data_IF_619297949690
#
_entry.id   IF_619297949690
#
_cell.length_a   1.000
_cell.length_b   1.000
_cell.length_c   1.000
_cell.angle_alpha   90.00
_cell.angle_beta   90.00
_cell.angle_gamma   90.00
#
_symmetry.space_group_name_H-M   'P 1'
#
loop_
_entity.id
_entity.type
_entity.pdbx_description
1 polymer ?
#
# COMPACT_ATOMS: atom_id res chain seq x y z
N UNK A 1 70.67 6.34 29.37
CA UNK A 1 69.36 5.96 29.46
C UNK A 1 68.61 6.73 29.83
N UNK A 2 68.01 7.25 28.95
CA UNK A 2 66.77 8.23 28.84
C UNK A 2 66.30 8.31 27.15
N UNK A 3 65.16 7.49 26.97
CA UNK A 3 64.71 7.62 25.48
C UNK A 3 63.74 6.24 25.01
N UNK A 4 62.58 5.77 25.71
CA UNK A 4 61.40 4.62 25.46
C UNK A 4 60.16 5.14 26.38
N UNK A 5 59.75 6.26 25.95
CA UNK A 5 58.48 6.30 26.59
C UNK A 5 57.67 7.30 26.24
N UNK A 6 58.32 8.10 24.97
CA UNK A 6 56.75 8.59 23.97
C UNK A 6 56.17 7.88 23.12
N UNK A 7 56.47 6.28 22.33
CA UNK A 7 55.76 5.69 21.27
C UNK A 7 54.20 5.24 21.55
N UNK A 8 54.00 5.00 22.69
CA UNK A 8 52.87 4.11 23.43
C UNK A 8 51.41 5.79 23.76
N UNK A 9 51.30 6.07 23.43
CA UNK A 9 50.36 8.31 23.72
C UNK A 9 49.56 8.13 22.50
N UNK A 10 50.24 7.72 20.90
CA UNK A 10 49.45 8.18 19.93
C UNK A 10 48.82 7.33 19.43
N UNK A 11 48.87 5.81 19.50
CA UNK A 11 48.14 4.92 18.92
C UNK A 11 46.85 4.78 19.21
N UNK A 12 46.33 5.48 21.11
CA UNK A 12 44.83 5.31 21.48
C UNK A 12 44.21 6.20 21.00
N UNK A 13 44.54 7.47 20.37
CA UNK A 13 43.74 8.26 19.39
C UNK A 13 42.64 8.27 18.46
N UNK A 14 43.63 7.48 17.56
CA UNK A 14 42.77 7.17 16.24
C UNK A 14 42.08 5.97 16.10
N UNK A 15 41.55 5.32 16.86
CA UNK A 15 40.28 4.16 17.07
C UNK A 15 39.12 4.50 17.80
N UNK A 16 39.33 6.30 17.96
CA UNK A 16 37.67 6.27 18.34
C UNK A 16 36.97 7.35 17.52
N UNK A 17 37.28 7.41 15.93
CA UNK A 17 37.01 8.21 14.84
C UNK A 17 36.14 7.40 13.63
N UNK A 18 36.21 6.43 14.03
CA UNK A 18 34.97 5.97 13.26
C UNK A 18 33.56 5.94 13.54
N UNK A 19 33.29 7.81 13.96
CA UNK A 19 32.33 8.58 13.83
C UNK A 19 31.26 7.93 13.07
N UNK A 20 30.03 7.85 13.53
CA UNK A 20 28.80 7.52 12.90
C UNK A 20 28.47 8.36 11.66
N UNK A 21 28.33 7.63 10.29
CA UNK A 21 28.26 8.62 9.64
C UNK A 21 26.85 9.12 9.49
N UNK A 22 26.77 10.41 9.73
CA UNK A 22 25.64 11.33 10.08
C UNK A 22 24.28 10.38 8.74
N UNK A 23 23.50 10.51 9.72
CA UNK A 23 22.12 9.74 8.77
C UNK A 23 21.59 10.88 8.35
N UNK A 24 21.93 10.74 6.68
CA UNK A 24 21.61 12.49 6.01
C UNK A 24 19.92 12.42 6.07
N UNK A 25 19.12 13.30 6.67
CA UNK A 25 17.48 13.23 6.09
C UNK A 25 17.33 13.28 4.58
N UNK A 26 16.42 12.41 4.33
CA UNK A 26 16.05 12.89 2.76
C UNK A 26 14.86 13.05 2.39
N UNK A 27 14.40 13.24 1.45
CA UNK A 27 12.99 13.47 1.15
C UNK A 27 12.10 12.13 0.79
N UNK A 28 12.81 11.11 0.18
CA UNK A 28 12.50 9.90 0.34
C UNK A 28 13.16 8.98 0.87
N UNK A 29 12.57 7.52 0.43
CA UNK A 29 13.19 6.67 1.30
C UNK A 29 12.95 4.91 0.50
N UNK A 30 14.32 4.44 -0.05
CA UNK A 30 13.90 3.26 -0.94
C UNK A 30 14.72 2.61 -0.62
N UNK A 31 14.04 1.19 -0.51
CA UNK A 31 14.49 0.10 0.44
C UNK A 31 15.71 -0.55 0.08
N UNK A 32 16.02 -0.73 -1.29
CA UNK A 32 17.35 -1.37 -2.34
C UNK A 32 17.96 -0.30 -2.63
N UNK A 33 17.83 0.69 -3.53
CA UNK A 33 18.92 1.64 -3.89
C UNK A 33 18.22 2.90 -4.51
N UNK A 34 18.26 3.75 -5.76
CA UNK A 34 18.44 4.55 -6.10
C UNK A 34 16.90 5.05 -6.12
N UNK A 35 17.09 5.98 -5.91
CA UNK A 35 15.49 7.26 -5.99
C UNK A 35 15.35 7.92 -7.38
N UNK A 36 14.65 7.53 -8.08
CA UNK A 36 14.30 7.92 -9.40
C UNK A 36 13.90 9.43 -9.57
N UNK A 37 12.86 10.09 -8.87
CA UNK A 37 12.70 11.60 -8.60
C UNK A 37 13.43 12.18 -7.33
N UNK A 38 14.77 12.84 -7.57
CA UNK A 38 15.81 13.76 -7.22
C UNK A 38 15.29 14.64 -6.33
N UNK A 39 15.78 15.31 -5.05
CA UNK A 39 15.67 16.10 -4.20
C UNK A 39 15.21 17.59 -5.21
N UNK A 40 13.81 18.25 -5.09
CA UNK A 40 13.76 19.24 -5.94
C UNK A 40 12.77 19.00 -7.21
N UNK A 41 12.27 17.73 -7.70
CA UNK A 41 11.32 17.48 -8.45
C UNK A 41 9.86 17.76 -8.93
N UNK A 42 9.15 18.16 -9.81
CA UNK A 42 7.88 18.92 -9.53
C UNK A 42 6.90 18.31 -9.45
N UNK A 43 6.83 16.54 -9.88
CA UNK A 43 5.53 16.46 -10.31
C UNK A 43 6.44 14.80 -10.68
N UNK A 44 5.96 13.54 -10.02
CA UNK A 44 5.54 12.54 -11.24
C UNK A 44 5.74 12.23 -12.13
N UNK A 45 6.58 11.40 -13.08
CA UNK A 45 5.77 11.44 -14.66
C UNK A 45 4.87 10.93 -15.20
N UNK A 46 4.14 10.14 -14.63
CA UNK A 46 2.80 9.56 -15.02
C UNK A 46 1.53 10.19 -14.98
N UNK A 47 1.77 11.71 -14.25
CA UNK A 47 0.38 12.40 -13.93
C UNK A 47 0.74 14.19 -15.16
N UNK A 48 -0.58 14.41 -15.37
CA UNK A 48 -0.50 15.59 -16.18
C UNK A 48 -0.73 16.88 -14.86
N UNK A 49 0.62 17.65 -14.80
CA UNK A 49 0.69 18.40 -13.98
C UNK A 49 -0.85 19.67 -13.91
N UNK A 50 -0.90 19.93 -15.15
CA UNK A 50 -2.13 21.03 -15.88
C UNK A 50 -3.36 20.22 -16.10
N UNK A 51 -3.61 19.07 -15.55
CA UNK A 51 -4.48 18.66 -16.03
C UNK A 51 -6.03 19.50 -15.05
N UNK A 52 -7.14 19.37 -15.66
CA UNK A 52 -7.98 20.86 -15.08
C UNK A 52 -8.76 19.56 -13.90
N UNK A 53 -9.07 20.90 -12.84
CA UNK A 53 -9.58 20.82 -11.71
C UNK A 53 -11.31 20.84 -12.03
N UNK A 54 -11.93 19.98 -11.44
CA UNK A 54 -13.42 20.11 -11.90
C UNK A 54 -14.51 19.20 -11.98
N UNK A 55 -15.55 19.25 -12.11
CA UNK A 55 -16.52 18.25 -12.01
C UNK A 55 -16.71 17.17 -11.42
N UNK A 56 -17.46 15.98 -11.63
CA UNK A 56 -17.88 14.68 -10.70
C UNK A 56 -17.32 13.52 -11.31
N UNK A 57 -16.96 12.37 -10.86
CA UNK A 57 -16.54 11.28 -11.21
C UNK A 57 -17.59 9.97 -10.45
N UNK A 58 -18.62 9.21 -11.25
CA UNK A 58 -18.77 8.44 -10.20
C UNK A 58 -18.96 6.91 -11.24
N UNK A 59 -18.66 6.28 -9.93
CA UNK A 59 -17.85 5.14 -9.81
C UNK A 59 -18.68 3.87 -9.33
N UNK A 60 -18.02 2.65 -9.50
CA UNK A 60 -18.41 1.34 -8.28
C UNK A 60 -17.23 0.96 -7.90
N UNK A 61 -17.22 0.43 -6.63
CA UNK A 61 -16.49 -0.64 -6.05
C UNK A 61 -15.75 -1.40 -7.33
N UNK A 62 -14.41 -1.68 -7.10
CA UNK A 62 -14.04 -2.85 -7.61
C UNK A 62 -14.05 -4.28 -7.12
N UNK A 63 -14.26 -4.01 -6.08
CA UNK A 63 -14.64 -5.13 -5.24
C UNK A 63 -16.15 -5.13 -4.98
N UNK A 64 -16.89 -6.38 -5.11
CA UNK A 64 -18.67 -6.62 -4.12
C UNK A 64 -18.46 -5.42 -2.59
N UNK A 65 -18.41 -4.74 -2.54
CA UNK A 65 -19.12 -4.14 -0.95
C UNK A 65 -20.71 -4.02 -1.28
N UNK A 66 -20.92 -4.74 -0.60
CA UNK A 66 -22.18 -5.16 -0.08
C UNK A 66 -22.94 -3.87 0.80
N UNK A 67 -22.05 -3.64 1.54
CA UNK A 67 -22.85 -2.30 1.73
C UNK A 67 -21.17 -1.11 2.46
N UNK A 68 -21.74 -0.12 3.61
CA UNK A 68 -21.07 0.14 4.43
C UNK A 68 -21.87 0.82 5.50
N UNK A 69 -21.08 0.78 6.75
CA UNK A 69 -22.29 1.36 8.23
C UNK A 69 -21.86 1.82 9.32
N UNK A 70 -20.26 2.03 8.76
CA UNK A 70 -19.10 2.70 9.75
C UNK A 70 -17.98 3.59 8.53
N UNK A 71 -17.68 4.94 9.46
CA UNK A 71 -16.84 5.67 9.14
C UNK A 71 -14.76 5.27 9.43
N UNK A 72 -14.84 4.57 10.60
CA UNK A 72 -13.75 4.03 10.63
C UNK A 72 -13.42 2.46 10.07
N UNK A 73 -12.03 3.14 8.65
CA UNK A 73 -11.84 1.72 8.59
C UNK A 73 -10.66 0.64 9.00
N UNK A 74 -10.23 1.34 10.29
CA UNK A 74 -9.32 0.72 11.10
C UNK A 74 -9.98 -0.43 12.03
N UNK A 75 -11.11 -0.31 12.05
CA UNK A 75 -11.91 -1.48 13.05
C UNK A 75 -12.03 -2.68 12.64
N UNK A 76 -12.23 -3.87 13.26
CA UNK A 76 -12.66 -5.30 13.01
C UNK A 76 -13.88 -5.12 12.15
N UNK A 77 -15.48 -4.66 13.15
CA UNK A 77 -16.43 -4.76 13.13
C UNK A 77 -17.00 -4.05 12.07
N UNK A 78 -17.87 -3.96 11.45
CA UNK A 78 -18.17 -3.64 10.36
C UNK A 78 -17.42 -3.18 8.67
N UNK A 79 -18.36 -2.27 7.75
CA UNK A 79 -17.61 -2.65 6.89
C UNK A 79 -17.28 -0.67 6.16
N UNK A 80 -16.37 0.00 5.95
CA UNK A 80 -16.06 1.06 5.81
C UNK A 80 -16.33 1.40 4.14
N UNK A 81 -17.14 2.41 4.15
CA UNK A 81 -16.69 3.26 2.36
C UNK A 81 -14.97 2.86 1.41
N UNK A 82 -15.86 2.22 0.56
CA UNK A 82 -14.47 2.27 -0.64
C UNK A 82 -13.61 3.70 -0.60
N UNK A 83 -12.56 3.77 -1.22
CA UNK A 83 -11.81 4.95 -1.19
C UNK A 83 -11.04 5.49 0.49
N UNK A 84 -12.47 5.43 1.11
CA UNK A 84 -12.11 6.22 2.14
C UNK A 84 -10.52 6.26 3.16
N UNK A 85 -10.12 5.61 3.02
CA UNK A 85 -8.40 4.77 3.42
C UNK A 85 -7.46 6.32 2.94
N UNK A 86 -8.01 6.00 1.60
CA UNK A 86 -6.82 7.00 0.26
C UNK A 86 -7.13 8.07 0.47
N UNK A 87 -8.38 8.36 0.22
CA UNK A 87 -8.77 9.86 0.15
C UNK A 87 -9.22 10.93 1.36
N UNK A 88 -9.39 10.42 2.89
CA UNK A 88 -9.23 11.51 3.44
C UNK A 88 -8.66 11.17 4.60
N UNK A 89 -7.63 10.08 4.48
CA UNK A 89 -6.23 9.84 5.52
C UNK A 89 -4.86 10.30 4.65
N UNK A 90 -3.73 10.73 5.01
CA UNK A 90 -2.49 10.04 4.36
C UNK A 90 -1.46 9.74 5.73
N UNK A 91 -0.49 9.30 5.13
CA UNK A 91 1.04 9.17 5.51
C UNK A 91 2.12 10.18 5.61
N UNK A 92 2.71 9.42 6.16
CA UNK A 92 4.30 10.43 6.23
C UNK A 92 4.73 10.08 5.00
N UNK A 93 5.06 9.24 4.25
CA UNK A 93 5.39 8.88 2.94
C UNK A 93 4.31 8.22 2.08
N UNK A 94 4.55 9.00 1.04
CA UNK A 94 3.98 7.95 0.00
C UNK A 94 4.41 7.26 -1.19
N UNK A 95 4.29 6.16 -1.40
CA UNK A 95 4.09 5.30 -2.62
C UNK A 95 4.33 6.04 -4.12
N UNK A 96 4.73 5.88 -4.91
CA UNK A 96 4.55 6.26 -6.39
C UNK A 96 3.97 4.89 -7.12
N UNK A 97 3.86 4.59 -8.76
CA UNK A 97 3.50 3.78 -9.47
C UNK A 97 5.07 3.06 -10.45
N UNK A 98 5.94 4.04 -10.07
CA UNK A 98 7.32 3.97 -11.10
C UNK A 98 8.06 2.73 -10.05
N UNK A 99 8.43 3.01 -8.78
CA UNK A 99 9.43 2.20 -8.10
C UNK A 99 8.24 1.43 -7.28
N UNK A 100 7.95 0.24 -6.85
CA UNK A 100 7.40 -0.09 -6.23
C UNK A 100 8.01 -0.23 -4.52
N UNK A 101 9.10 -0.22 -4.24
CA UNK A 101 9.48 -0.16 -2.95
C UNK A 101 10.45 1.03 -2.60
N UNK A 102 10.07 2.28 -2.95
CA UNK A 102 10.64 3.44 -2.86
C UNK A 102 9.61 4.46 -2.11
N UNK A 103 9.50 5.08 -1.47
CA UNK A 103 8.18 6.12 -0.67
C UNK A 103 8.73 7.66 -0.51
N UNK A 104 7.97 8.46 -0.99
CA UNK A 104 8.30 9.79 -0.68
C UNK A 104 7.71 10.46 0.00
N UNK A 105 8.66 11.95 0.88
CA UNK A 105 7.72 12.95 1.87
C UNK A 105 6.65 12.67 1.24
N UNK A 106 5.25 13.14 2.38
CA UNK A 106 4.22 13.47 2.61
C UNK A 106 3.75 14.39 3.63
N UNK A 107 3.08 13.75 4.96
CA UNK A 107 3.07 14.27 5.88
C UNK A 107 4.42 14.56 6.39
N UNK A 108 5.78 13.60 6.43
CA UNK A 108 7.43 14.13 6.66
C UNK A 108 7.67 14.73 5.36
N UNK A 109 8.49 15.82 5.37
CA UNK A 109 9.19 16.56 4.53
C UNK A 109 10.28 16.04 4.37
N UNK A 110 10.92 14.89 5.35
CA UNK A 110 12.33 14.34 5.61
C UNK A 110 12.20 12.94 6.08
N UNK A 111 12.49 12.10 5.78
CA UNK A 111 12.93 11.11 6.87
C UNK A 111 14.68 10.60 6.67
N UNK A 112 14.61 10.23 8.07
CA UNK A 112 16.22 9.73 8.22
C UNK A 112 16.25 8.36 8.94
N UNK A 113 16.86 7.33 8.34
CA UNK A 113 17.48 6.01 8.95
C UNK A 113 18.92 5.36 8.95
N UNK A 114 19.30 5.27 10.51
CA UNK A 114 20.62 5.31 10.42
C UNK A 114 21.22 3.72 10.11
N UNK A 115 22.71 3.95 9.69
CA UNK A 115 23.04 2.84 9.33
C UNK A 115 22.76 1.42 9.88
N UNK A 116 22.45 1.79 11.31
CA UNK A 116 22.14 0.16 12.09
C UNK A 116 20.51 -0.26 11.66
N UNK A 117 19.86 0.61 10.82
CA UNK A 117 18.49 0.06 10.62
C UNK A 117 17.74 -0.25 11.80
N UNK A 118 17.45 0.85 13.20
CA UNK A 118 17.12 0.26 14.13
C UNK A 118 16.02 1.46 14.95
N UNK A 119 15.73 2.26 13.85
CA UNK A 119 15.10 3.35 13.74
C UNK A 119 14.69 4.09 12.82
N UNK A 120 13.81 4.64 12.28
CA UNK A 120 13.32 5.82 11.14
C UNK A 120 12.91 6.92 12.29
N UNK A 121 13.31 7.93 11.79
CA UNK A 121 13.06 9.39 11.87
C UNK A 121 12.76 10.57 11.27
N UNK A 122 11.10 10.81 11.59
CA UNK A 122 10.61 11.68 10.36
C UNK A 122 10.05 12.88 10.66
N UNK A 123 10.46 14.21 10.00
CA UNK A 123 10.28 15.81 10.21
C UNK A 123 9.16 15.71 9.65
N UNK A 124 7.88 16.08 10.13
CA UNK A 124 6.23 16.35 9.85
C UNK A 124 6.86 18.15 8.85
N UNK A 125 5.58 18.09 7.91
CA UNK A 125 5.56 18.83 6.37
C UNK A 125 4.99 20.00 7.85
N UNK A 126 5.66 21.37 7.52
CA UNK A 126 4.72 22.57 8.43
C UNK A 126 3.86 23.21 8.08
N UNK A 127 3.47 22.77 6.49
CA UNK A 127 2.06 22.95 6.50
C UNK A 127 0.93 21.91 6.32
N UNK A 128 1.35 21.10 6.85
CA UNK A 128 0.77 19.88 6.95
C UNK A 128 -0.61 20.22 8.03
N UNK A 129 -1.90 20.03 7.43
CA UNK A 129 -3.34 20.46 8.35
C UNK A 129 -4.02 19.30 7.96
N UNK A 130 -4.68 18.69 9.23
CA UNK A 130 -6.00 18.34 9.22
C UNK A 130 -7.18 19.06 8.47
N UNK A 131 -8.37 18.27 8.22
CA UNK A 131 -10.00 19.08 7.83
C UNK A 131 -10.56 19.94 8.40
N UNK A 132 -9.93 19.71 9.77
CA UNK A 132 -10.42 20.67 10.73
C UNK A 132 -9.35 22.28 10.84
N UNK A 133 -8.53 22.60 10.34
CA UNK A 133 -7.40 23.40 10.12
C UNK A 133 -6.30 23.56 10.89
N UNK A 134 -6.23 22.57 12.20
CA UNK A 134 -5.43 22.11 13.13
C UNK A 134 -3.89 21.64 12.41
N UNK A 135 -2.85 21.87 12.91
CA UNK A 135 -1.58 21.35 12.19
C UNK A 135 -1.89 19.90 12.56
N UNK A 136 -0.73 19.17 11.77
CA UNK A 136 -0.84 17.95 12.35
C UNK A 136 0.76 17.43 12.99
N UNK A 137 0.79 17.04 13.81
CA UNK A 137 1.66 17.37 15.34
C UNK A 137 2.17 16.04 14.96
N UNK A 138 3.58 15.51 15.84
CA UNK A 138 4.36 14.40 16.05
C UNK A 138 3.73 13.89 17.46
N UNK A 139 2.94 14.01 17.87
CA UNK A 139 1.81 13.50 19.31
C UNK A 139 0.48 12.38 18.12
N UNK A 140 -0.16 13.48 17.43
CA UNK A 140 -0.80 13.09 16.40
C UNK A 140 -0.52 11.75 15.65
N UNK A 141 0.97 11.58 15.27
CA UNK A 141 1.18 10.75 14.67
C UNK A 141 1.25 9.33 15.59
N UNK A 142 2.33 9.39 17.35
CA UNK A 142 1.91 8.80 18.36
C UNK A 142 0.84 7.95 18.42
N UNK A 143 -0.12 9.04 18.47
CA UNK A 143 -2.08 8.41 18.52
C UNK A 143 -1.74 7.37 17.65
N UNK A 144 -1.81 7.72 16.51
CA UNK A 144 -2.04 6.90 15.22
C UNK A 144 -2.04 5.53 15.61
N UNK A 145 -0.23 5.83 15.80
CA UNK A 145 0.74 4.19 15.92
C UNK A 145 0.10 3.44 17.45
N UNK A 146 0.02 4.02 18.37
CA UNK A 146 -0.69 3.71 19.52
C UNK A 146 -1.86 2.99 19.34
N UNK A 147 -2.60 3.36 18.88
CA UNK A 147 -4.00 3.05 18.52
C UNK A 147 -4.36 1.94 17.59
N UNK A 148 -3.13 2.22 16.50
CA UNK A 148 -3.87 0.77 15.37
C UNK A 148 -2.90 -0.58 16.09
N UNK A 149 -2.03 0.01 16.66
CA UNK A 149 -1.40 -1.35 17.60
C UNK A 149 -1.93 -1.89 18.69
N UNK A 150 -3.16 -1.18 18.87
CA UNK A 150 -3.92 -1.30 20.23
C UNK A 150 -5.03 -2.76 20.05
N UNK A 151 -5.74 -3.21 20.97
CA UNK A 151 -6.50 -4.31 21.21
C UNK A 151 -7.80 -3.65 20.12
N UNK A 152 -8.04 -2.03 20.60
CA UNK A 152 -9.23 -1.28 19.37
C UNK A 152 -9.29 -1.44 18.12
N UNK A 153 -8.17 -1.59 17.67
CA UNK A 153 -8.14 -1.42 15.97
C UNK A 153 -8.50 -2.69 15.53
N UNK A 154 -8.69 -2.79 14.27
CA UNK A 154 -8.28 -4.45 13.70
C UNK A 154 -7.21 -5.28 13.93
N UNK A 155 -7.11 -6.67 13.93
CA UNK A 155 -5.64 -7.75 14.34
C UNK A 155 -4.47 -7.34 13.38
N UNK A 156 -5.14 -7.32 12.08
CA UNK A 156 -3.58 -6.81 10.61
C UNK A 156 -2.77 -5.74 11.53
N UNK A 157 -2.97 -4.85 11.97
CA UNK A 157 -2.61 -3.78 11.99
C UNK A 157 -1.60 -4.19 13.41
N UNK A 158 -1.47 -4.94 14.13
CA UNK A 158 -0.42 -5.13 15.29
C UNK A 158 0.41 -6.61 14.57
N UNK A 159 -0.34 -7.04 13.28
CA UNK A 159 0.52 -8.24 12.76
C UNK A 159 1.55 -7.37 11.91
N UNK A 160 1.01 -5.68 10.90
CA UNK A 160 2.05 -5.23 10.35
C UNK A 160 2.94 -4.44 11.60
N UNK A 161 2.67 -4.28 12.20
CA UNK A 161 3.86 -3.47 12.96
C UNK A 161 4.54 -4.15 14.16
N UNK A 162 4.46 -5.51 13.93
CA UNK A 162 4.90 -6.59 15.68
C UNK A 162 6.49 -6.11 15.90
N UNK A 163 7.15 -5.30 14.82
CA UNK A 163 8.52 -5.43 14.40
C UNK A 163 8.59 -3.96 14.84
N UNK A 164 7.85 -2.88 15.11
CA UNK A 164 8.12 -1.94 15.75
C UNK A 164 7.79 -1.61 17.20
N UNK A 165 8.95 -1.51 18.07
CA UNK A 165 8.38 -1.10 19.89
C UNK A 165 8.00 0.11 19.83
N UNK A 166 8.11 1.02 19.79
CA UNK A 166 7.65 2.21 20.16
C UNK A 166 7.91 3.25 18.89
N UNK A 167 6.85 4.30 19.36
CA UNK A 167 6.55 5.74 18.59
C UNK A 167 6.95 6.67 19.65
N UNK A 168 8.17 7.72 19.33
CA UNK A 168 8.35 8.55 20.12
C UNK A 168 8.36 10.18 19.15
N UNK A 169 7.25 11.28 19.61
CA UNK A 169 7.51 12.49 19.77
C UNK A 169 8.63 12.92 20.75
N UNK A 170 10.09 13.64 19.54
CA UNK A 170 11.11 13.60 19.89
C UNK A 170 11.20 15.57 20.06
N UNK A 171 9.57 16.65 19.28
CA UNK A 171 9.46 17.57 19.63
C UNK A 171 7.89 17.51 18.83
N UNK A 172 7.28 18.80 18.19
CA UNK A 172 5.95 19.20 18.33
C UNK A 172 5.99 18.48 16.76
N UNK A 173 7.32 18.53 15.79
CA UNK A 173 6.83 17.80 14.27
C UNK A 173 7.83 16.87 14.21
N UNK A 174 8.47 16.25 15.06
CA UNK A 174 9.98 15.41 14.75
C UNK A 174 9.18 14.01 16.02
N UNK A 175 8.90 12.87 14.96
CA UNK A 175 8.77 11.89 15.08
C UNK A 175 9.64 10.18 14.82
N UNK A 176 10.08 9.49 15.84
CA UNK A 176 11.30 8.65 16.16
C UNK A 176 10.10 7.36 16.19
N UNK A 177 10.41 6.52 15.27
CA UNK A 177 10.18 5.28 15.42
C UNK A 177 11.33 4.14 15.69
N UNK A 178 11.06 3.28 16.59
CA UNK A 178 12.18 2.16 17.26
C UNK A 178 12.11 1.28 16.72
N UNK A 179 12.55 0.19 16.38
CA UNK A 179 12.69 -1.29 15.81
C UNK A 179 13.46 -2.26 16.53
N UNK A 180 12.44 -3.48 16.31
CA UNK A 180 13.02 -4.58 17.30
C UNK A 180 14.53 -5.56 16.62
N UNK A 181 14.40 -5.31 15.69
CA UNK A 181 15.60 -5.44 14.84
C UNK A 181 15.82 -5.16 13.24
N UNK A 182 17.04 -4.98 12.99
CA UNK A 182 17.53 -4.29 11.39
C UNK A 182 16.71 -4.75 10.42
N UNK A 183 15.81 -3.80 9.83
CA UNK A 183 14.87 -4.15 8.70
C UNK A 183 14.64 -3.16 7.26
N UNK A 184 14.76 -3.19 6.20
CA UNK A 184 14.82 -2.45 5.09
C UNK A 184 13.70 -1.88 4.81
N UNK A 185 12.31 -2.79 5.14
CA UNK A 185 10.97 -2.30 5.26
C UNK A 185 10.40 -1.63 5.94
N UNK A 186 10.68 -2.00 7.21
CA UNK A 186 10.25 -0.67 8.15
C UNK A 186 9.90 0.45 8.20
N UNK A 187 11.01 1.25 7.66
CA UNK A 187 10.82 3.00 7.81
C UNK A 187 9.78 3.11 6.65
N UNK A 188 9.72 2.10 5.20
CA UNK A 188 8.43 1.88 4.28
C UNK A 188 6.79 1.82 5.19
N UNK A 189 6.71 0.51 5.73
CA UNK A 189 5.98 0.46 6.36
C UNK A 189 5.20 1.57 7.83
N UNK A 190 6.14 1.92 8.57
CA UNK A 190 5.58 3.01 9.00
C UNK A 190 5.72 4.65 8.89
N UNK A 191 6.08 4.42 7.21
CA UNK A 191 5.79 5.76 6.57
C UNK A 191 4.54 5.43 5.54
N UNK A 192 4.04 4.12 5.34
CA UNK A 192 2.68 4.59 4.86
C UNK A 192 1.66 4.33 6.28
N UNK A 193 1.80 4.15 6.96
CA UNK A 193 0.90 4.47 8.21
C UNK A 193 -0.11 5.27 7.92
N UNK A 194 -1.74 4.95 8.42
CA UNK A 194 -2.30 5.91 8.04
C UNK A 194 -2.19 7.21 9.63
N UNK A 195 -2.57 8.29 9.02
CA UNK A 195 -2.07 9.46 10.41
C UNK A 195 -3.77 10.25 10.05
N UNK A 196 -3.95 10.19 11.60
CA UNK A 196 -5.58 10.59 12.31
C UNK A 196 -5.19 11.46 13.32
N UNK A 197 -6.06 12.34 13.22
CA UNK A 197 -6.14 13.34 14.50
C UNK A 197 -7.01 12.86 15.64
N UNK A 198 -5.80 13.19 16.61
CA UNK A 198 -6.70 12.42 18.21
C UNK A 198 -7.61 13.22 18.85
N UNK A 199 -8.04 13.60 18.08
CA UNK A 199 -9.30 14.75 18.26
C UNK A 199 -10.86 13.67 17.63
N UNK A 200 -10.18 13.04 16.22
CA UNK A 200 -11.46 12.06 15.92
C UNK A 200 -11.90 11.10 17.04
N UNK A 201 -12.97 11.38 17.35
CA UNK A 201 -13.82 9.93 17.84
C UNK A 201 -13.37 10.75 20.16
N UNK A 202 -13.16 11.73 19.85
CA UNK A 202 -13.01 12.10 21.01
C UNK A 202 -14.05 11.57 22.04
N UNK A 203 -13.00 11.07 23.48
CA UNK A 203 -13.48 10.71 24.43
C UNK A 203 -14.38 9.31 24.55
N UNK A 204 -14.47 8.38 23.01
CA UNK A 204 -15.00 7.19 22.65
C UNK A 204 -14.06 6.19 22.79
N UNK A 205 -14.24 4.97 22.92
CA UNK A 205 -12.97 3.53 23.27
C UNK A 205 -13.23 3.94 21.22
N UNK A 206 -11.77 3.59 20.56
CA UNK A 206 -11.70 3.79 19.29
C UNK A 206 -12.25 2.70 18.53
N UNK A 207 -13.04 1.24 18.87
CA UNK A 207 -14.10 0.73 18.45
C UNK A 207 -15.12 1.32 18.28
N UNK A 208 -15.53 2.29 19.58
CA UNK A 208 -16.70 2.56 19.37
C UNK A 208 -17.01 3.94 18.27
N UNK A 209 -16.20 4.43 17.58
CA UNK A 209 -15.84 5.60 16.87
C UNK A 209 -16.40 4.88 15.16
N UNK A 210 -17.49 4.73 15.11
CA UNK A 210 -18.61 4.09 13.91
C UNK A 210 -18.86 5.59 12.96
N UNK A 211 -19.45 6.44 13.42
CA UNK A 211 -20.14 6.82 12.80
C UNK A 211 -19.91 8.39 12.83
N UNK A 212 -18.56 8.81 13.10
CA UNK A 212 -17.71 9.78 13.44
C UNK A 212 -17.63 10.28 12.50
N UNK A 213 -17.19 11.57 11.76
CA UNK A 213 -16.89 11.68 10.32
C UNK A 213 -15.38 11.68 11.01
N UNK A 214 -14.53 11.31 10.05
CA UNK A 214 -13.34 11.28 10.30
C UNK A 214 -12.43 12.52 9.86
N UNK A 215 -11.94 12.59 10.96
CA UNK A 215 -10.38 14.13 10.50
C UNK A 215 -9.31 13.80 10.21
N UNK A 216 -9.34 13.60 8.69
CA UNK A 216 -7.72 13.57 7.98
C UNK A 216 -7.09 14.65 7.56
N UNK A 217 -5.93 14.50 6.69
CA UNK A 217 -5.74 15.36 6.51
C UNK A 217 -5.77 15.32 4.86
N UNK A 218 -6.05 14.19 3.92
CA UNK A 218 -6.18 14.02 2.81
C UNK A 218 -6.89 15.22 1.45
N UNK A 219 -6.95 14.56 0.10
CA UNK A 219 -7.86 15.92 -0.70
C UNK A 219 -8.82 15.81 -0.78
N UNK A 220 -9.52 15.00 -0.03
CA UNK A 220 -11.18 14.82 0.05
C UNK A 220 -11.85 14.51 1.56
N UNK A 221 -12.75 15.47 1.46
CA UNK A 221 -13.71 15.08 2.99
C UNK A 221 -14.69 14.37 2.43
N UNK A 222 -15.81 13.54 3.19
CA UNK A 222 -16.69 12.91 3.25
C UNK A 222 -18.25 13.94 2.83
N UNK A 223 -18.80 14.17 1.99
CA UNK A 223 -19.51 15.14 1.65
C UNK A 223 -20.90 14.51 1.97
N UNK A 224 -21.40 13.65 1.74
CA UNK A 224 -23.02 13.09 1.42
C UNK A 224 -23.07 11.33 1.53
N UNK A 225 -22.90 11.09 2.51
CA UNK A 225 -22.56 9.64 2.91
C UNK A 225 -24.19 9.03 2.76
N UNK A 226 -24.72 8.49 2.08
CA UNK A 226 -26.08 7.37 1.84
C UNK A 226 -25.53 6.19 2.30
N UNK A 227 -25.75 5.75 3.97
CA UNK A 227 -25.45 4.20 4.27
C UNK A 227 -26.19 3.08 3.15
N UNK A 228 -25.24 2.25 2.68
CA UNK A 228 -26.39 1.12 2.17
C UNK A 228 -26.49 2.00 0.20
N UNK A 229 -26.34 2.94 -0.03
CA UNK A 229 -26.46 3.26 -1.35
C UNK A 229 -25.49 3.85 -2.41
N UNK A 230 -24.78 4.97 -1.41
CA UNK A 230 -23.52 5.46 -2.07
C UNK A 230 -23.02 6.82 -0.80
N UNK A 231 -21.49 7.21 -1.23
CA UNK A 231 -20.66 7.99 -0.84
C UNK A 231 -20.37 8.65 -1.87
N UNK A 232 -20.13 10.30 -1.76
CA UNK A 232 -19.48 10.99 -2.02
C UNK A 232 -18.57 11.91 -1.42
N UNK A 233 -17.46 11.90 -1.82
CA UNK A 233 -16.19 13.13 -1.25
C UNK A 233 -16.10 14.03 -2.57
N UNK A 234 -16.21 15.13 -1.33
CA UNK A 234 -15.92 16.23 -2.12
C UNK A 234 -14.31 16.69 -1.98
N UNK A 235 -13.43 17.51 -3.03
CA UNK A 235 -12.41 17.44 -3.22
C UNK A 235 -12.15 18.87 -1.98
N UNK A 236 -11.38 19.03 -0.79
CA UNK A 236 -10.85 19.89 0.17
C UNK A 236 -10.24 20.94 -0.76
N UNK A 237 -10.97 22.61 -1.13
CA UNK A 237 -10.35 23.39 -1.30
C UNK A 237 -9.23 23.79 -0.76
N UNK A 238 -9.02 23.93 0.13
CA UNK A 238 -7.72 24.06 1.53
C UNK A 238 -6.70 22.99 1.39
N UNK A 239 -7.08 22.01 0.71
CA UNK A 239 -6.23 21.09 0.63
C UNK A 239 -4.41 21.18 1.22
N UNK A 240 -3.66 20.85 2.06
CA UNK A 240 -2.64 21.62 2.24
C UNK A 240 -1.53 21.30 1.26
N UNK A 241 -1.47 19.95 1.26
CA UNK A 241 -0.79 19.47 -0.13
C UNK A 241 -0.89 19.82 -1.44
N UNK A 242 -2.26 20.55 -1.77
CA UNK A 242 -2.20 20.41 -3.65
C UNK A 242 -1.06 21.26 -4.12
N UNK A 243 -0.03 21.48 -4.11
CA UNK A 243 1.20 22.25 -4.39
C UNK A 243 2.55 21.29 -4.45
N UNK A 244 2.19 19.96 -3.30
CA UNK A 244 3.23 19.09 -3.39
C UNK A 244 3.88 18.61 -4.83
N UNK A 245 5.29 18.17 -4.87
CA UNK A 245 5.67 17.23 -5.87
C UNK A 245 4.72 15.73 -6.00
N UNK A 246 5.13 15.36 -5.00
CA UNK A 246 3.77 13.62 -4.97
C UNK A 246 2.21 14.06 -4.65
N UNK A 247 2.01 15.44 -5.27
CA UNK A 247 0.27 15.36 -5.61
C UNK A 247 -0.19 16.21 -6.55
N UNK A 248 1.35 17.20 -7.16
CA UNK A 248 0.55 18.09 -8.25
C UNK A 248 0.31 16.62 -9.31
N UNK A 249 -0.96 16.96 -10.12
CA UNK A 249 -1.79 16.85 -11.20
C UNK A 249 -2.61 15.44 -11.11
N UNK A 250 -2.56 15.26 -9.49
CA UNK A 250 -3.22 14.22 -8.97
C UNK A 250 -5.15 15.16 -8.08
N UNK A 251 -6.01 14.38 -7.72
CA UNK A 251 -7.28 14.69 -7.57
C UNK A 251 -8.04 15.62 -8.25
N UNK A 252 -8.37 15.56 -9.56
CA UNK A 252 -8.59 16.55 -10.15
C UNK A 252 -10.20 16.74 -9.98
N UNK A 253 -10.73 15.55 -10.07
CA UNK A 253 -12.53 15.17 -9.85
C UNK A 253 -12.80 16.79 -8.78
N UNK A 254 -13.68 17.53 -8.69
CA UNK A 254 -14.11 17.93 -7.06
C UNK A 254 -15.56 17.55 -6.39
N UNK A 255 -15.88 16.05 -7.17
CA UNK A 255 -16.57 14.87 -6.48
C UNK A 255 -16.34 13.46 -6.79
N UNK A 256 -16.31 13.07 -5.92
CA UNK A 256 -15.64 11.14 -6.23
C UNK A 256 -17.42 10.66 -5.96
N UNK A 257 -17.91 9.97 -6.20
CA UNK A 257 -19.68 9.27 -6.18
C UNK A 257 -18.82 7.82 -6.15
N UNK A 258 -19.05 7.17 -5.19
CA UNK A 258 -19.04 5.43 -5.12
C UNK A 258 -20.33 5.11 -5.05
N UNK A 259 -21.41 4.08 -5.84
CA UNK A 259 -22.79 4.03 -6.12
C UNK A 259 -22.32 2.84 -5.35
N UNK A 260 -23.29 1.98 -4.97
CA UNK A 260 -23.40 0.56 -4.55
C UNK A 260 -24.29 -0.06 -4.95
N UNK A 261 -24.04 -1.25 -5.39
CA UNK A 261 -25.27 -2.35 -6.22
C UNK A 261 -24.85 -3.62 -5.50
N UNK A 262 -26.27 -4.45 -5.05
CA UNK A 262 -26.42 -5.15 -4.52
C UNK A 262 -25.77 -6.51 -5.63
N UNK A 263 -25.80 -6.51 -6.47
CA UNK A 263 -25.50 -7.39 -7.58
C UNK A 263 -25.20 -7.17 -8.74
N UNK A 264 -24.79 -8.06 -9.55
CA UNK A 264 -23.31 -8.20 -10.62
C UNK A 264 -24.83 -7.31 -11.72
N UNK A 265 -25.70 -7.69 -11.93
CA UNK A 265 -26.94 -7.77 -12.79
C UNK A 265 -27.25 -6.22 -12.70
N UNK A 266 -27.74 -6.06 -11.82
CA UNK A 266 -28.22 -4.40 -11.63
C UNK A 266 -26.94 -3.26 -11.52
N UNK A 267 -25.61 -3.86 -11.34
CA UNK A 267 -24.72 -3.19 -11.64
C UNK A 267 -24.29 -2.57 -12.98
N UNK A 268 -24.15 -3.91 -13.77
CA UNK A 268 -24.69 -3.77 -14.97
C UNK A 268 -25.41 -2.92 -15.90
N UNK A 269 -26.76 -3.25 -15.60
CA UNK A 269 -27.34 -2.46 -16.06
C UNK A 269 -27.64 -0.91 -15.81
N UNK A 270 -26.98 -0.25 -14.58
CA UNK A 270 -27.12 0.58 -14.13
C UNK A 270 -26.22 1.66 -14.67
N UNK A 271 -24.24 0.58 -15.52
CA UNK A 271 -23.49 1.60 -16.14
C UNK A 271 -24.19 1.35 -17.53
N UNK A 272 -25.15 0.70 -18.12
CA UNK A 272 -25.92 0.90 -19.23
C UNK A 272 -26.90 2.09 -18.91
N UNK A 273 -27.37 2.35 -18.47
CA UNK A 273 -28.14 3.67 -17.97
C UNK A 273 -27.35 5.17 -17.61
N UNK A 274 -26.17 4.85 -17.55
CA UNK A 274 -25.83 6.36 -17.85
C UNK A 274 -25.67 6.37 -16.11
N UNK A 275 -25.65 5.43 -15.10
CA UNK A 275 -26.09 5.87 -13.54
C UNK A 275 -24.42 6.54 -12.98
N UNK A 276 -23.05 5.90 -13.50
CA UNK A 276 -22.03 6.13 -13.30
C UNK A 276 -21.45 5.67 -14.69
N UNK A 277 -20.01 6.77 -14.25
CA UNK A 277 -18.88 6.65 -15.23
C UNK A 277 -17.93 5.59 -15.46
N UNK A 278 -17.18 4.79 -14.62
CA UNK A 278 -16.36 4.00 -14.62
C UNK A 278 -16.44 2.91 -14.08
N UNK A 279 -16.42 1.58 -14.50
CA UNK A 279 -16.00 0.89 -13.77
C UNK A 279 -14.87 -0.09 -14.04
N UNK A 280 -14.22 -1.15 -13.29
CA UNK A 280 -13.38 -2.25 -13.74
C UNK A 280 -13.81 -3.25 -13.80
N UNK A 281 -13.67 -4.15 -14.64
CA UNK A 281 -14.39 -6.11 -14.64
C UNK A 281 -13.37 -6.43 -14.71
N UNK A 282 -14.08 -7.71 -13.58
CA UNK A 282 -12.86 -8.93 -13.23
C UNK A 282 -13.36 -9.84 -13.65
N UNK A 283 -14.78 -10.22 -13.81
CA UNK A 283 -15.50 -11.11 -14.55
C UNK A 283 -15.23 -11.62 -16.57
N UNK A 284 -14.23 -12.40 -16.40
CA UNK A 284 -14.35 -12.92 -18.14
C UNK A 284 -15.81 -13.30 -18.53
N UNK A 285 -16.16 -13.67 -18.47
CA UNK A 285 -17.99 -14.20 -18.89
C UNK A 285 -18.61 -12.70 -19.01
N UNK A 286 -18.56 -11.89 -18.62
CA UNK A 286 -19.27 -10.61 -18.48
C UNK A 286 -18.58 -10.13 -19.62
N UNK A 287 -16.89 -9.64 -19.59
CA UNK A 287 -16.40 -8.84 -20.37
C UNK A 287 -16.45 -9.46 -21.65
N UNK A 288 -16.30 -11.45 -21.94
CA UNK A 288 -16.72 -11.28 -23.50
C UNK A 288 -18.18 -11.33 -23.73
N UNK A 289 -19.20 -11.52 -23.02
CA UNK A 289 -20.50 -11.25 -23.87
C UNK A 289 -21.13 -10.27 -23.69
N UNK A 290 -21.32 -9.74 -22.46
CA UNK A 290 -22.48 -8.84 -21.91
C UNK A 290 -22.08 -6.94 -22.22
N UNK A 291 -20.84 -6.88 -22.91
CA UNK A 291 -20.28 -5.28 -22.94
C UNK A 291 -20.32 -5.21 -24.60
N UNK A 292 -21.92 -5.09 -25.25
CA UNK A 292 -22.31 -5.08 -25.87
C UNK A 292 -23.67 -4.76 -26.25
N UNK A 293 -24.24 -4.03 -27.48
CA UNK A 293 -25.43 -3.64 -27.41
C UNK A 293 -25.11 -1.69 -27.81
N UNK A 294 -26.49 -1.28 -27.94
CA UNK A 294 -26.32 -0.13 -28.87
C UNK A 294 -25.42 1.42 -27.86
N UNK A 295 -25.47 1.42 -26.74
CA UNK A 295 -24.52 2.19 -25.98
C UNK A 295 -22.76 2.09 -26.44
N UNK A 296 -22.68 0.61 -26.77
CA UNK A 296 -21.04 0.26 -27.20
C UNK A 296 -20.80 1.07 -28.68
N UNK A 297 -22.24 0.94 -29.38
CA UNK A 297 -21.37 0.75 -30.69
C UNK A 297 -21.58 1.97 -31.27
N UNK A 298 -22.65 3.21 -30.55
CA UNK A 298 -22.26 4.24 -30.55
C UNK A 298 -21.57 5.06 -30.47
N UNK A 299 -20.59 4.54 -28.89
CA UNK A 299 -19.49 5.08 -28.29
C UNK A 299 -19.78 6.08 -27.41
N UNK A 300 -21.37 6.04 -26.85
CA UNK A 300 -21.72 6.36 -25.63
C UNK A 300 -20.78 5.75 -24.32
N UNK A 301 -20.83 3.78 -24.56
CA UNK A 301 -19.64 3.54 -23.52
C UNK A 301 -18.60 2.88 -24.40
N UNK A 302 -17.24 2.94 -23.33
CA UNK A 302 -15.77 2.31 -24.20
C UNK A 302 -15.66 1.03 -23.23
N UNK A 303 -15.10 0.15 -24.47
CA UNK A 303 -14.35 -1.01 -23.41
C UNK A 303 -13.08 -1.16 -23.66
N UNK A 304 -11.95 -0.79 -22.45
CA UNK A 304 -10.78 -1.29 -22.94
C UNK A 304 -10.29 -2.54 -22.18
N UNK A 305 -9.28 -2.64 -22.81
CA UNK A 305 -7.99 -3.45 -22.05
C UNK A 305 -7.05 -2.18 -21.88
N UNK A 306 -6.02 -2.20 -20.69
CA UNK A 306 -5.23 -1.75 -20.49
C UNK A 306 -4.11 -3.16 -19.91
N UNK A 307 -2.66 -3.32 -20.88
CA UNK A 307 -1.81 -3.77 -20.26
C UNK A 307 -0.80 -2.72 -19.40
N UNK A 308 -0.18 -3.62 -18.05
CA UNK A 308 0.33 -3.07 -17.52
C UNK A 308 1.49 -3.98 -16.78
N UNK A 309 2.21 -3.37 -15.64
CA UNK A 309 3.48 -4.09 -15.52
C UNK A 309 3.51 -4.59 -14.18
N UNK A 310 2.13 -4.21 -13.12
CA UNK A 310 2.11 -4.35 -11.87
C UNK A 310 2.30 -6.06 -11.39
N UNK A 311 3.25 -6.23 -10.68
CA UNK A 311 2.84 -7.64 -10.12
C UNK A 311 1.54 -8.28 -10.09
N UNK A 312 1.87 -9.34 -10.29
CA UNK A 312 0.30 -9.79 -10.60
C UNK A 312 0.07 -10.86 -9.44
N UNK A 313 -1.34 -10.91 -9.16
CA UNK A 313 -1.19 -11.62 -7.84
C UNK A 313 -1.23 -13.47 -8.05
N UNK A 314 -0.34 -14.40 -7.58
CA UNK A 314 -0.51 -15.42 -7.19
C UNK A 314 -1.81 -16.44 -6.87
N UNK A 315 -2.83 -16.87 -7.27
CA UNK A 315 -4.21 -18.20 -7.62
C UNK A 315 -3.56 -19.05 -7.94
N UNK A 316 -4.22 -19.97 -7.08
CA UNK A 316 -3.88 -21.81 -6.83
C UNK A 316 -4.42 -21.84 -5.45
N UNK A 317 -4.61 -23.27 -5.74
CA UNK A 317 -4.67 -24.71 -4.82
C UNK A 317 -3.06 -24.74 -4.33
N UNK A 318 -3.46 -24.92 -2.70
CA UNK A 318 -1.96 -25.28 -1.69
C UNK A 318 -2.65 -26.44 -1.09
N UNK A 319 -1.46 -27.51 -1.66
CA UNK A 319 -1.64 -28.67 -0.13
C UNK A 319 -1.35 -28.45 0.28
N UNK A 320 -2.33 -29.09 1.38
CA UNK A 320 -1.80 -28.95 3.27
C UNK A 320 -0.99 -30.03 3.49
N UNK A 321 0.23 -30.05 3.15
CA UNK A 321 1.12 -30.87 3.60
C UNK A 321 1.49 -32.35 5.09
N UNK A 322 0.38 -31.57 5.75
CA UNK A 322 0.17 -32.46 7.29
C UNK A 322 -0.65 -33.12 6.94
N UNK A 323 -1.97 -33.52 5.87
CA UNK A 323 -2.24 -34.44 5.49
C UNK A 323 -1.18 -35.54 4.70
N UNK A 324 -1.22 -36.84 5.20
CA UNK A 324 0.08 -38.18 4.57
C UNK A 324 -0.15 -38.37 3.29
N UNK A 325 -1.37 -38.19 2.85
CA UNK A 325 -1.88 -39.08 1.76
C UNK A 325 -1.23 -37.43 0.27
N UNK A 326 -1.43 -36.13 0.88
CA UNK A 326 -0.47 -34.87 0.16
C UNK A 326 1.41 -34.88 0.18
N UNK A 327 1.85 -35.76 1.07
CA UNK A 327 3.06 -35.40 1.56
C UNK A 327 3.63 -36.47 -0.35
N UNK A 328 3.39 -37.27 -0.50
CA UNK A 328 3.83 -37.49 -1.81
C UNK A 328 3.65 -36.76 -2.79
N UNK A 329 4.59 -36.60 -3.48
CA UNK A 329 4.62 -35.73 -4.26
C UNK A 329 4.29 -35.73 -6.11
N UNK A 330 4.06 -37.28 -6.04
CA UNK A 330 3.50 -38.26 -7.14
C UNK A 330 1.73 -37.71 -7.02
N UNK A 331 1.47 -37.66 -5.58
CA UNK A 331 -0.19 -37.11 -5.66
C UNK A 331 -0.25 -36.50 -6.11
N UNK A 332 0.98 -34.97 -5.67
CA UNK A 332 0.13 -33.52 -5.57
C UNK A 332 0.42 -33.83 -7.07
N UNK A 333 1.15 -34.15 -8.09
CA UNK A 333 1.47 -34.21 -9.87
C UNK A 333 0.26 -34.33 -10.25
N UNK A 334 -0.16 -35.74 -9.94
CA UNK A 334 -1.42 -36.73 -10.02
C UNK A 334 -2.54 -35.40 -10.04
N UNK A 335 -2.56 -34.41 -9.05
CA UNK A 335 -3.69 -33.81 -8.94
C UNK A 335 -3.59 -32.70 -9.59
N UNK A 336 -2.37 -32.15 -10.02
CA UNK A 336 -2.14 -31.16 -10.79
C UNK A 336 -2.20 -31.29 -12.41
N UNK A 337 -2.33 -32.88 -12.60
CA UNK A 337 -1.97 -33.15 -14.16
C UNK A 337 -3.67 -33.42 -14.13
N UNK A 338 -4.55 -33.43 -13.68
CA UNK A 338 -6.23 -33.50 -13.63
C UNK A 338 -7.09 -32.26 -13.91
N UNK A 339 -5.78 -30.81 -13.71
CA UNK A 339 -6.40 -29.63 -13.91
C UNK A 339 -6.06 -29.29 -15.41
N UNK A 340 -7.11 -29.08 -16.27
CA UNK A 340 -6.68 -28.81 -17.25
C UNK A 340 -6.54 -27.60 -17.52
N UNK A 341 -6.16 -26.80 -17.53
CA UNK A 341 -6.39 -24.92 -17.08
C UNK A 341 -6.32 -24.73 -18.57
N UNK A 342 -5.65 -25.50 -19.67
CA UNK A 342 -5.90 -24.77 -21.25
C UNK A 342 -7.69 -24.88 -21.83
N UNK A 343 -7.86 -26.27 -21.26
CA UNK A 343 -9.23 -26.45 -21.40
C UNK A 343 -10.15 -25.79 -21.04
N UNK A 344 -9.97 -25.18 -19.48
CA UNK A 344 -10.86 -24.27 -18.55
C UNK A 344 -10.53 -22.65 -19.34
N UNK A 345 -9.81 -22.82 -19.25
CA UNK A 345 -9.46 -21.13 -20.30
C UNK A 345 -9.76 -21.22 -21.44
N UNK A 346 -10.31 -22.13 -22.24
CA UNK A 346 -10.84 -21.87 -23.41
C UNK A 346 -12.71 -21.56 -23.30
N UNK A 347 -12.92 -23.04 -22.38
CA UNK A 347 -14.58 -23.12 -22.31
C UNK A 347 -14.40 -22.37 -21.11
N UNK A 348 -14.12 -21.80 -20.36
CA UNK A 348 -14.51 -21.01 -19.63
C UNK A 348 -14.37 -19.54 -19.27
N UNK A 349 -13.26 -19.29 -19.07
CA UNK A 349 -12.32 -18.02 -19.05
C UNK A 349 -11.77 -17.46 -20.43
N UNK A 350 -13.05 -17.97 -21.72
CA UNK A 350 -12.23 -17.24 -23.01
C UNK A 350 -11.14 -16.95 -23.71
N UNK A 351 -10.35 -17.56 -22.93
CA UNK A 351 -8.52 -17.65 -23.34
C UNK A 351 -8.06 -16.21 -22.84
N UNK A 352 -9.04 -15.37 -21.92
CA UNK A 352 -8.84 -14.33 -21.01
C UNK A 352 -7.53 -14.16 -19.86
N UNK A 353 -7.12 -15.84 -19.72
CA UNK A 353 -6.33 -16.32 -18.83
C UNK A 353 -5.23 -16.41 -19.10
N UNK A 354 -3.62 -16.07 -18.87
CA UNK A 354 -2.62 -17.03 -18.39
C UNK A 354 -2.37 -17.96 -17.34
N UNK A 355 -2.13 -18.94 -17.39
CA UNK A 355 -1.19 -19.87 -16.37
C UNK A 355 -0.44 -19.27 -15.57
N UNK A 356 -0.45 -19.33 -14.26
CA UNK A 356 0.37 -18.75 -13.69
C UNK A 356 1.37 -19.94 -13.36
N UNK A 357 2.47 -19.23 -13.90
CA UNK A 357 4.04 -19.78 -13.32
C UNK A 357 5.61 -19.44 -12.77
N UNK A 358 5.45 -18.39 -11.36
CA UNK A 358 5.87 -18.06 -11.32
C UNK A 358 4.82 -17.79 -9.97
N UNK A 359 5.45 -17.33 -8.68
CA UNK A 359 4.66 -16.85 -7.10
C UNK A 359 5.16 -15.26 -7.88
N UNK A 360 5.81 -14.68 -8.29
CA UNK A 360 6.13 -12.89 -8.50
C UNK A 360 5.44 -12.83 -10.12
N UNK A 361 4.38 -13.07 -10.83
CA UNK A 361 4.26 -13.29 -12.22
C UNK A 361 4.04 -11.47 -12.28
N UNK A 362 4.12 -11.09 -13.93
CA UNK A 362 4.58 -9.86 -14.50
C UNK A 362 5.53 -9.02 -13.07
N UNK A 363 6.48 -9.40 -12.57
CA UNK A 363 7.20 -8.32 -11.83
C UNK A 363 8.76 -9.33 -12.21
N UNK A 364 9.88 -8.09 -11.67
CA UNK A 364 11.47 -8.31 -12.31
C UNK A 364 11.72 -9.55 -11.26
N UNK A 365 10.58 -10.02 -10.11
CA UNK A 365 11.43 -10.81 -9.41
C UNK A 365 10.64 -12.43 -10.27
N UNK A 366 9.66 -12.69 -11.53
CA UNK A 366 9.55 -13.67 -12.24
C UNK A 366 10.48 -14.08 -12.48
N UNK A 367 10.82 -15.59 -12.13
CA UNK A 367 11.83 -16.57 -12.79
C UNK A 367 11.52 -16.79 -14.05
N UNK A 368 12.70 -16.23 -15.19
CA UNK A 368 12.37 -16.83 -16.11
C UNK A 368 13.67 -17.70 -16.94
N UNK A 369 13.32 -18.59 -17.80
CA UNK A 369 14.12 -19.63 -18.51
C UNK A 369 14.85 -20.29 -17.43
N UNK A 370 15.84 -20.60 -17.54
CA UNK A 370 16.42 -21.77 -16.69
C UNK A 370 17.41 -21.03 -15.64
N UNK A 371 17.51 -21.40 -14.52
CA UNK A 371 18.49 -21.08 -13.49
C UNK A 371 20.08 -20.59 -13.81
N UNK A 372 20.37 -19.76 -13.52
CA UNK A 372 21.66 -19.59 -13.59
C UNK A 372 22.62 -20.50 -12.74
N UNK A 373 23.96 -20.25 -12.46
CA UNK A 373 25.16 -20.80 -12.37
C UNK A 373 25.11 -20.54 -10.48
N UNK A 374 24.89 -19.20 -10.51
CA UNK A 374 24.66 -18.40 -9.20
C UNK A 374 23.56 -19.48 -8.12
N UNK A 375 22.15 -18.97 -8.95
CA UNK A 375 20.71 -19.62 -9.08
C UNK A 375 20.28 -21.41 -8.28
N UNK A 376 21.46 -22.00 -9.23
CA UNK A 376 21.60 -23.39 -9.29
C UNK A 376 22.56 -23.36 -8.09
N UNK A 377 23.74 -22.97 -7.64
CA UNK A 377 24.45 -23.14 -6.41
C UNK A 377 23.49 -22.71 -5.13
N UNK A 378 22.64 -21.85 -5.36
CA UNK A 378 21.63 -22.01 -4.01
C UNK A 378 20.88 -22.78 -4.37
N UNK A 379 20.48 -23.24 -5.05
CA UNK A 379 19.39 -24.43 -4.82
C UNK A 379 20.25 -25.65 -4.90
N UNK A 380 21.06 -25.74 -5.12
CA UNK A 380 22.06 -27.01 -4.26
C UNK A 380 22.38 -27.10 -2.76
N UNK A 381 23.01 -25.67 -2.86
CA UNK A 381 22.73 -25.57 -0.81
C UNK A 381 21.28 -26.07 -0.58
N UNK A 382 20.33 -25.58 -0.91
CA UNK A 382 18.93 -25.70 -0.22
C UNK A 382 18.42 -27.05 -0.27
N UNK A 383 18.96 -27.90 -1.13
CA UNK A 383 18.10 -29.16 -1.37
C UNK A 383 19.53 -29.84 -0.63
N UNK A 384 20.54 -29.91 -0.33
CA UNK A 384 21.74 -30.34 0.77
C UNK A 384 21.10 -30.25 1.73
N UNK A 385 20.90 -29.03 2.50
CA UNK A 385 19.74 -28.75 4.26
C UNK A 385 18.60 -29.59 4.33
N UNK A 386 18.15 -29.88 2.93
CA UNK A 386 16.69 -30.80 3.02
C UNK A 386 17.06 -32.19 3.75
N UNK A 387 18.12 -32.88 2.77
CA UNK A 387 18.51 -33.87 3.11
C UNK A 387 18.81 -33.89 4.07
N UNK A 388 19.72 -33.46 4.99
CA UNK A 388 20.19 -33.28 6.60
C UNK A 388 18.60 -33.69 7.60
N UNK A 389 18.21 -32.87 7.02
CA UNK A 389 16.63 -33.15 7.96
C UNK A 389 15.48 -33.87 8.21
N UNK A 390 15.73 -34.04 7.15
CA UNK A 390 14.53 -35.83 6.89
C UNK A 390 15.22 -36.74 7.80
N UNK A 391 15.04 -37.52 8.84
CA UNK A 391 15.62 -38.55 9.26
C UNK A 391 14.93 -39.76 8.67
N UNK A 392 15.98 -40.74 7.89
CA UNK A 392 16.14 -41.89 7.87
C UNK A 392 14.78 -42.50 8.34
#
# INVERSE_FOLDING_TARGET
>A
MRGRLYFLALSSCLAAALAALPAYAVHAYAQFDDVKYPPGFTHFDYVNPDAPKGGEIRMVPPTRPTNFDKFNPFTLKGTAPFALGSLVFESLLTGNLDEPTTAYGLLALEVRVPPNRLSATFTLHPAARFHDGKPVLAADVVHSFKTLTSKLAAPQYRAIYAEVKDAVALDERTVRFDFASPNTELPLIVGGMPVFSRDWGKGKPFDQVVADIPIGSGPYRIANPRMGRDITYARDATYWGAQLPVRKGQFNFDRITFKIYLDETSRFEGLKAGEFDFMREFISRNWARQYTGRAFDSGELAKRAFENRNPGDFQGYIFNLRNPKLQDVRVRRAIALAFDFEWMNRQLFYGLYKRVDSYFPNSEFQARGLPGADELAEIGRASCRERVSSPV
#
